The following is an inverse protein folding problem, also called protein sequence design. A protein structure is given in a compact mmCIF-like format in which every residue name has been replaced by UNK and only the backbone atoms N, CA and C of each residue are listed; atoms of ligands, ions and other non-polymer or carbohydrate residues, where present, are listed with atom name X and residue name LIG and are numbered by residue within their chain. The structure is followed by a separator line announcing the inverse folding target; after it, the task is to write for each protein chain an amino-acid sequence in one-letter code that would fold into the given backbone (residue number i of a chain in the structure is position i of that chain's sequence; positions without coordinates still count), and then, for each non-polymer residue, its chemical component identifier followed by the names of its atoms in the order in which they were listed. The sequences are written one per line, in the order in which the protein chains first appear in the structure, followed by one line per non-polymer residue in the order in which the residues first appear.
data_IF_383828243394
#
_entry.id   IF_383828243394
#
_cell.length_a   1.000
_cell.length_b   1.000
_cell.length_c   1.000
_cell.angle_alpha   90.00
_cell.angle_beta   90.00
_cell.angle_gamma   90.00
#
_symmetry.space_group_name_H-M   'P 1'
#
loop_
_entity.id
_entity.type
_entity.pdbx_description
1 polymer ?
#
# COMPACT_ATOMS: atom_id res chain seq x y z
N UNK A 1 -8.38 14.15 -0.66
CA UNK A 1 -7.56 12.96 0.11
C UNK A 1 -7.40 12.06 -1.28
N UNK A 2 -6.00 12.20 -1.46
CA UNK A 2 -5.67 11.32 -2.55
C UNK A 2 -4.81 9.94 -1.67
N UNK A 3 -5.07 9.21 -1.21
CA UNK A 3 -3.82 7.99 -0.67
C UNK A 3 -4.25 6.84 -1.05
N UNK A 4 -3.16 6.12 -1.34
CA UNK A 4 -3.17 4.52 -1.53
C UNK A 4 -1.86 4.01 -0.75
N UNK A 5 -2.02 3.18 0.01
CA UNK A 5 -1.32 2.75 1.27
C UNK A 5 -1.82 1.33 1.23
N UNK A 6 -0.72 0.44 1.94
CA UNK A 6 -1.26 -0.62 2.07
C UNK A 6 -1.07 -1.36 3.73
N UNK A 7 -1.30 -2.32 4.34
CA UNK A 7 -1.37 -2.90 5.95
C UNK A 7 -0.47 -4.52 5.18
N UNK A 8 0.29 -4.92 6.02
CA UNK A 8 0.78 -6.17 6.13
C UNK A 8 0.42 -6.84 7.26
N UNK A 9 0.46 -8.07 7.95
CA UNK A 9 0.09 -8.83 8.49
C UNK A 9 1.11 -9.18 9.09
N UNK A 10 1.87 -8.65 9.75
CA UNK A 10 3.12 -9.37 10.63
C UNK A 10 3.66 -8.77 11.93
N UNK A 11 4.78 -8.97 12.40
CA UNK A 11 5.54 -8.80 13.48
C UNK A 11 7.19 -8.17 13.16
N UNK A 12 7.22 -8.92 11.82
CA UNK A 12 8.62 -8.78 11.15
C UNK A 12 8.61 -7.74 10.17
N UNK A 13 9.28 -6.91 10.86
CA UNK A 13 9.37 -5.06 10.29
C UNK A 13 10.78 -5.81 9.16
N UNK A 14 11.49 -6.14 9.63
CA UNK A 14 12.68 -6.38 8.65
C UNK A 14 12.65 -7.36 7.46
N UNK A 15 11.61 -8.41 7.58
CA UNK A 15 11.56 -8.95 6.44
C UNK A 15 10.48 -8.27 5.19
N UNK A 16 9.63 -7.33 5.77
CA UNK A 16 9.21 -6.15 5.30
C UNK A 16 10.42 -4.96 3.99
N UNK A 17 11.13 -4.69 5.11
CA UNK A 17 12.31 -3.65 4.56
C UNK A 17 13.14 -4.20 3.50
N UNK A 18 13.60 -5.75 3.86
CA UNK A 18 14.27 -6.06 2.48
C UNK A 18 13.48 -6.23 1.86
N UNK A 19 12.30 -6.71 1.48
CA UNK A 19 11.28 -6.92 0.12
C UNK A 19 11.53 -5.48 -0.55
N UNK A 20 11.63 -4.31 0.51
CA UNK A 20 11.23 -3.09 -0.17
C UNK A 20 12.48 -3.11 -0.91
N UNK A 21 13.74 -3.04 0.07
CA UNK A 21 15.06 -2.88 -0.72
C UNK A 21 15.31 -3.57 -2.28
N UNK A 22 15.17 -5.00 -1.91
CA UNK A 22 14.79 -5.72 -3.30
C UNK A 22 14.22 -4.89 -4.46
N UNK A 23 13.23 -4.88 -3.76
CA UNK A 23 11.90 -4.42 -5.01
C UNK A 23 12.96 -2.67 -5.80
N UNK A 24 13.37 -2.23 -4.77
CA UNK A 24 13.57 -0.82 -5.35
C UNK A 24 14.87 -1.08 -5.86
N UNK A 25 15.38 -1.90 -6.04
CA UNK A 25 16.99 -2.27 -6.92
C UNK A 25 16.20 -2.60 -8.23
N UNK A 26 15.41 -3.18 -7.99
CA UNK A 26 14.32 -3.95 -9.55
C UNK A 26 14.37 -2.99 -10.42
N UNK A 27 13.85 -2.03 -10.37
CA UNK A 27 13.38 -0.42 -10.72
C UNK A 27 14.18 0.49 -11.75
N UNK A 28 14.03 0.68 -12.85
CA UNK A 28 12.60 0.80 -13.53
C UNK A 28 11.32 0.06 -13.89
N UNK A 29 10.57 -0.32 -13.98
CA UNK A 29 9.84 -1.21 -14.21
C UNK A 29 9.46 -0.72 -16.05
N UNK A 30 8.86 -1.56 -16.80
CA UNK A 30 8.30 -1.45 -18.26
C UNK A 30 7.09 -1.43 -17.84
N UNK A 31 6.23 -0.52 -18.25
CA UNK A 31 5.11 -0.69 -18.41
C UNK A 31 4.00 -1.36 -18.81
N UNK A 32 3.27 -1.53 -18.16
CA UNK A 32 1.83 -2.69 -18.68
C UNK A 32 2.28 -4.18 -17.88
N UNK A 33 3.28 -3.70 -17.09
CA UNK A 33 3.95 -5.23 -16.25
C UNK A 33 3.77 -5.31 -14.81
N UNK A 34 2.71 -4.27 -14.10
CA UNK A 34 1.79 -4.42 -12.90
C UNK A 34 0.74 -5.81 -13.14
N UNK A 35 0.70 -6.21 -11.99
CA UNK A 35 -0.28 -7.03 -12.03
C UNK A 35 -1.41 -6.81 -11.96
N UNK A 36 -2.56 -7.16 -12.53
CA UNK A 36 -3.82 -6.83 -11.94
C UNK A 36 -4.31 -7.84 -10.70
N UNK A 37 -4.98 -6.92 -9.78
CA UNK A 37 -5.35 -7.39 -8.97
C UNK A 37 -6.71 -6.57 -8.72
N UNK A 38 -7.64 -6.44 -9.85
CA UNK A 38 -9.12 -6.10 -9.85
C UNK A 38 -9.00 -5.11 -9.83
N UNK A 39 -8.11 -3.67 -8.97
CA UNK A 39 -8.32 -2.12 -8.82
C UNK A 39 -7.72 -1.52 -10.30
N UNK A 40 -8.52 -0.18 -10.34
CA UNK A 40 -7.53 0.61 -11.10
C UNK A 40 -6.31 0.82 -10.37
N UNK A 41 -5.23 1.18 -11.17
CA UNK A 41 -4.07 1.86 -10.66
C UNK A 41 -3.21 2.70 -11.26
N UNK A 42 -2.76 3.43 -11.13
CA UNK A 42 -2.04 5.08 -11.51
C UNK A 42 -0.75 4.23 -11.75
N UNK A 43 -0.02 3.16 -11.27
CA UNK A 43 1.45 2.99 -11.10
C UNK A 43 2.28 3.14 -12.41
N UNK A 44 1.11 2.57 -14.02
CA UNK A 44 2.31 2.73 -14.99
C UNK A 44 2.03 4.71 -15.74
N UNK A 45 1.46 5.21 -14.98
CA UNK A 45 1.31 6.75 -15.55
C UNK A 45 2.33 7.28 -14.24
N UNK A 46 2.32 7.14 -13.14
CA UNK A 46 3.01 7.97 -12.22
C UNK A 46 4.59 6.96 -11.19
N UNK A 47 4.74 5.69 -11.74
CA UNK A 47 5.75 4.95 -10.98
C UNK A 47 6.46 4.19 -11.66
N UNK A 48 6.07 3.89 -12.67
CA UNK A 48 7.25 3.06 -13.43
C UNK A 48 8.14 3.57 -14.31
N UNK A 49 8.42 4.26 -14.00
CA UNK A 49 9.98 5.35 -14.56
C UNK A 49 10.24 6.08 -14.12
N UNK A 50 9.61 6.26 -12.48
CA UNK A 50 10.45 6.89 -11.54
C UNK A 50 11.62 6.21 -11.12
N UNK A 51 12.99 7.24 -10.48
CA UNK A 51 13.67 6.48 -10.25
C UNK A 51 13.76 6.89 -8.79
N UNK A 52 13.56 8.03 -8.43
CA UNK A 52 13.28 8.48 -7.32
C UNK A 52 12.42 8.26 -5.79
N UNK A 53 12.11 6.93 -6.30
CA UNK A 53 10.58 6.30 -5.28
C UNK A 53 11.32 5.92 -4.04
N UNK A 54 10.31 5.99 -3.05
CA UNK A 54 10.43 6.29 -1.71
C UNK A 54 8.93 5.84 -1.04
N UNK A 55 9.49 4.50 0.13
CA UNK A 55 8.15 3.74 0.88
C UNK A 55 8.30 4.07 2.03
N UNK A 56 7.31 4.63 2.56
CA UNK A 56 7.48 5.06 4.36
C UNK A 56 6.75 3.61 5.08
N UNK A 57 7.70 3.10 6.16
CA UNK A 57 6.72 1.87 6.91
C UNK A 57 6.79 1.77 8.02
N UNK A 58 5.74 1.89 8.67
CA UNK A 58 4.90 2.03 10.33
C UNK A 58 5.92 1.10 11.15
N UNK A 59 5.97 1.75 12.50
CA UNK A 59 6.25 0.79 13.23
C UNK A 59 4.81 -0.52 13.14
N UNK A 60 5.49 -1.74 14.22
CA UNK A 60 4.38 -2.71 14.11
C UNK A 60 2.77 -1.85 15.48
N UNK A 61 1.47 -2.53 14.52
CA UNK A 61 0.86 -2.31 15.93
C UNK A 61 -0.19 -3.28 15.43
N UNK A 62 -0.66 -4.02 16.68
CA UNK A 62 -1.22 -4.73 16.65
C UNK A 62 -1.33 -6.32 15.65
N UNK A 63 0.10 -6.25 15.11
CA UNK A 63 0.64 -7.20 14.48
C UNK A 63 0.26 -6.66 13.05
N UNK A 64 0.27 -5.73 12.42
CA UNK A 64 0.29 -4.91 11.35
C UNK A 64 1.04 -3.80 10.89
N UNK A 65 1.43 -4.09 9.75
CA UNK A 65 2.64 -2.77 9.32
C UNK A 65 2.14 -2.09 8.32
N UNK A 66 1.81 -0.76 7.98
CA UNK A 66 1.52 -0.05 7.01
C UNK A 66 2.61 0.52 6.13
N UNK A 67 2.64 0.26 4.80
CA UNK A 67 3.61 1.27 4.34
C UNK A 67 2.71 2.07 3.19
N UNK A 68 3.19 2.99 2.68
CA UNK A 68 3.07 4.23 1.82
C UNK A 68 3.71 4.87 1.18
N UNK A 69 3.81 4.63 -0.31
CA UNK A 69 5.15 5.35 -1.24
C UNK A 69 4.46 6.67 -1.73
N UNK A 70 5.77 7.06 -1.66
CA UNK A 70 5.78 8.81 -1.90
C UNK A 70 4.65 9.45 -3.08
N UNK A 71 4.52 8.77 -3.81
CA UNK A 71 3.42 9.45 -4.71
C UNK A 71 1.96 8.88 -4.66
N UNK A 72 1.87 8.16 -3.16
CA UNK A 72 0.35 7.42 -3.06
C UNK A 72 -0.33 7.21 -4.06
N UNK A 73 0.57 5.92 -4.55
CA UNK A 73 0.28 4.55 -6.00
C UNK A 73 0.88 3.43 -5.33
N UNK A 74 -0.12 2.32 -4.74
CA UNK A 74 0.18 1.56 -4.73
C UNK A 74 1.31 0.48 -5.80
N UNK A 75 2.43 -0.04 -5.53
CA UNK A 75 2.96 -0.91 -6.05
C UNK A 75 2.86 -2.75 -5.75
N UNK A 76 1.81 -2.95 -6.72
CA UNK A 76 1.12 -4.31 -6.57
C UNK A 76 2.17 -5.53 -6.96
N UNK A 77 3.30 -5.42 -7.00
CA UNK A 77 3.71 -6.45 -7.16
C UNK A 77 5.07 -6.61 -6.48
N UNK A 78 4.92 -5.22 -5.63
CA UNK A 78 5.32 -5.43 -4.16
C UNK A 78 4.56 -6.07 -3.44
N UNK A 79 3.26 -5.64 -3.44
CA UNK A 79 2.35 -6.08 -2.22
C UNK A 79 2.22 -7.52 -2.62
N UNK A 80 1.63 -8.27 -3.60
CA UNK A 80 1.91 -9.58 -3.86
C UNK A 80 3.30 -10.26 -3.55
N UNK A 81 4.54 -9.82 -3.65
CA UNK A 81 6.03 -10.59 -3.62
C UNK A 81 5.84 -10.11 -1.92
N UNK A 82 5.55 -9.77 -1.06
CA UNK A 82 5.01 -9.58 -0.09
C UNK A 82 4.48 -10.56 0.92
N UNK A 83 3.27 -10.52 0.65
CA UNK A 83 2.25 -11.65 0.83
C UNK A 83 2.99 -12.86 0.01
N UNK A 84 3.42 -13.24 -0.56
CA UNK A 84 3.84 -14.72 -1.22
C UNK A 84 5.56 -14.74 -0.48
N UNK A 85 6.38 -14.30 0.15
CA UNK A 85 7.82 -14.15 0.92
C UNK A 85 7.69 -13.93 1.69
N UNK A 86 6.68 -13.67 2.99
CA UNK A 86 6.03 -13.39 4.09
C UNK A 86 5.15 -14.68 4.58
N UNK A 87 4.58 -15.06 3.62
CA UNK A 87 3.19 -15.71 3.36
C UNK A 87 2.07 -15.12 4.41
N UNK A 88 2.02 -14.41 3.95
CA UNK A 88 1.12 -13.25 5.12
C UNK A 88 -0.11 -12.68 4.41
N UNK A 89 -0.84 -12.37 4.67
CA UNK A 89 -2.24 -10.80 4.32
C UNK A 89 -1.84 -9.68 4.28
N UNK A 90 -2.12 -9.28 3.08
CA UNK A 90 -1.70 -8.11 2.87
C UNK A 90 -2.84 -6.83 2.25
N UNK A 91 -3.21 -6.12 2.58
CA UNK A 91 -5.02 -5.00 2.49
C UNK A 91 -4.04 -3.80 1.83
N UNK A 92 -4.12 -3.76 0.45
CA UNK A 92 -3.99 -2.65 -0.81
C UNK A 92 -5.18 -1.79 -0.49
N UNK A 93 -5.51 -0.11 -0.29
CA UNK A 93 -6.28 0.82 -0.44
C UNK A 93 -6.34 1.43 -1.12
N UNK A 94 -7.38 2.02 -1.65
CA UNK A 94 -6.89 3.43 -2.82
C UNK A 94 -8.57 4.01 -2.29
N UNK A 95 -8.08 5.65 -1.84
CA UNK A 95 -8.57 6.56 -1.59
C UNK A 95 -8.96 7.39 -2.60
N UNK A 96 -9.26 8.43 -3.76
CA UNK A 96 -8.78 9.20 -4.54
C UNK A 96 -10.25 9.96 -4.42
N UNK A 97 -10.62 11.22 -3.93
CA UNK A 97 -11.90 12.20 -3.88
C UNK A 97 -11.49 12.81 -5.21
N UNK A 98 -10.37 12.98 -5.75
CA UNK A 98 -9.91 13.76 -7.46
C UNK A 98 -10.85 13.13 -8.51
N UNK A 99 -11.05 11.63 -7.94
CA UNK A 99 -11.10 10.94 -9.61
C UNK A 99 -12.54 10.04 -8.73
N UNK A 100 -12.96 10.01 -7.39
CA UNK A 100 -14.09 9.49 -7.11
C UNK A 100 -14.26 7.98 -6.57
N UNK A 101 -12.42 7.72 -6.79
CA UNK A 101 -12.35 6.18 -7.07
C UNK A 101 -12.05 5.71 -5.32
N UNK A 102 -12.53 4.99 -5.00
CA UNK A 102 -12.34 4.30 -3.51
C UNK A 102 -12.56 2.22 -3.48
N UNK A 103 -11.70 1.69 -2.76
CA UNK A 103 -11.94 0.61 -3.06
C UNK A 103 -10.11 0.01 -2.14
N UNK A 104 -10.56 -1.57 -1.96
CA UNK A 104 -9.16 -2.45 -1.27
C UNK A 104 -9.25 -3.53 -2.08
N UNK A 105 -7.86 -4.01 -2.16
CA UNK A 105 -7.96 -5.46 -2.37
C UNK A 105 -6.99 -6.37 -1.49
N UNK A 106 -8.02 -7.12 -1.05
CA UNK A 106 -6.78 -8.21 -0.24
C UNK A 106 -6.06 -9.17 -0.81
N UNK A 107 -5.28 -9.48 0.02
CA UNK A 107 -3.94 -10.31 -0.91
C UNK A 107 -3.26 -11.31 0.46
N UNK A 108 -3.81 -12.51 -0.10
CA UNK A 108 -3.41 -13.51 0.87
C UNK A 108 -2.15 -14.55 0.04
N UNK A 109 -1.64 -14.63 0.42
CA UNK A 109 -0.44 -15.85 0.21
C UNK A 109 0.05 -15.58 -1.88
N UNK A 110 0.04 -14.06 -1.92
CA UNK A 110 -0.10 -14.02 -3.30
C UNK A 110 -1.45 -14.03 -4.24
N UNK A 111 -2.08 -14.14 -3.68
CA UNK A 111 -3.73 -14.29 -4.16
C UNK A 111 -4.73 -13.59 -3.42
N UNK A 112 -5.29 -12.65 -5.12
CA UNK A 112 -6.53 -11.94 -3.94
C UNK A 112 -7.41 -12.70 -4.00
N UNK A 113 -8.01 -12.36 -3.03
CA UNK A 113 -8.92 -13.09 -1.82
C UNK A 113 -10.47 -12.80 -2.07
N UNK A 114 -10.48 -11.05 -1.71
CA UNK A 114 -11.86 -10.40 -2.30
C UNK A 114 -11.14 -9.25 -2.38
N UNK A 115 -11.96 -8.32 -2.94
CA UNK A 115 -11.99 -6.63 -3.17
C UNK A 115 -13.20 -6.28 -3.16
N UNK A 116 -13.19 -4.86 -3.39
CA UNK A 116 -14.46 -3.85 -3.46
C UNK A 116 -13.62 -2.56 -4.05
N UNK A 117 -14.26 -2.02 -5.25
CA UNK A 117 -13.91 -1.15 -5.47
C UNK A 117 -15.07 -0.26 -5.96
N UNK A 118 -15.39 1.15 -6.36
CA UNK A 118 -16.46 1.75 -6.51
C UNK A 118 -15.67 3.64 -6.92
N UNK A 119 -16.77 4.05 -7.85
CA UNK A 119 -16.62 5.52 -8.60
C UNK A 119 -17.79 6.37 -8.42
N UNK A 120 -17.45 7.18 -7.26
CA UNK A 120 -18.76 7.89 -7.21
C UNK A 120 -18.68 9.39 -6.53
N UNK A 121 -18.87 10.61 -6.94
CA UNK A 121 -19.06 11.64 -6.34
C UNK A 121 -18.19 12.10 -5.28
N UNK A 122 -18.93 11.31 -4.00
CA UNK A 122 -18.84 11.39 -2.47
C UNK A 122 -18.09 9.59 -1.96
N UNK A 123 -16.91 9.53 -1.42
CA UNK A 123 -16.32 8.46 -1.12
C UNK A 123 -17.06 7.93 0.27
N UNK A 124 -17.56 6.81 0.04
CA UNK A 124 -17.89 6.30 1.00
C UNK A 124 -16.82 5.58 2.11
N UNK A 125 -16.66 6.34 3.33
CA UNK A 125 -15.36 6.32 4.20
C UNK A 125 -15.34 5.36 5.00
N UNK A 126 -16.81 4.69 5.42
CA UNK A 126 -17.22 3.73 6.22
C UNK A 126 -17.25 2.30 5.90
N UNK A 127 -16.83 1.98 4.13
CA UNK A 127 -16.44 0.80 3.61
C UNK A 127 -15.08 0.75 4.19
N UNK A 128 -14.19 1.19 3.81
CA UNK A 128 -12.68 1.02 4.29
C UNK A 128 -12.49 0.95 5.84
N UNK A 129 -13.58 2.33 6.61
CA UNK A 129 -13.08 2.00 8.46
C UNK A 129 -14.02 0.31 8.63
N UNK A 130 -14.96 0.33 8.38
CA UNK A 130 -15.71 -1.35 8.55
C UNK A 130 -14.50 -2.24 8.18
N UNK A 131 -13.77 -2.11 6.86
CA UNK A 131 -12.86 -3.11 6.59
C UNK A 131 -11.56 -2.96 7.64
N UNK A 132 -10.85 -2.23 8.37
CA UNK A 132 -10.38 -2.20 9.25
C UNK A 132 -10.57 -2.53 10.87
N UNK A 133 -11.78 -2.16 11.07
CA UNK A 133 -12.36 -2.77 12.37
C UNK A 133 -12.41 -3.65 12.25
N UNK A 134 -12.96 -4.32 11.40
CA UNK A 134 -12.84 -5.99 11.01
C UNK A 134 -11.54 -6.66 11.11
N UNK A 135 -10.86 -6.24 10.58
CA UNK A 135 -9.53 -6.90 10.37
C UNK A 135 -8.28 -6.69 12.05
N UNK A 136 -9.36 -5.37 12.76
CA UNK A 136 -8.61 -5.11 13.79
C UNK A 136 -7.23 -4.02 13.73
N UNK A 137 -7.40 -3.43 12.85
CA UNK A 137 -5.95 -2.10 12.40
C UNK A 137 -7.08 -1.31 12.63
N UNK A 138 -5.64 -0.91 13.60
CA UNK A 138 -5.73 0.41 14.37
C UNK A 138 -4.71 1.64 14.21
N UNK A 139 -4.04 1.55 12.79
CA UNK A 139 -2.48 2.47 12.35
C UNK A 139 -4.20 3.12 11.38
N UNK A 140 -3.43 4.84 11.50
CA UNK A 140 -4.55 5.19 11.15
C UNK A 140 -3.97 5.77 9.72
N UNK A 141 -4.65 5.82 8.82
CA UNK A 141 -4.54 6.40 6.97
C UNK A 141 -3.93 7.63 7.56
N UNK A 142 -2.58 7.41 6.88
CA UNK A 142 -1.82 8.40 6.34
C UNK A 142 -1.87 8.80 5.09
N UNK A 143 -1.27 10.12 4.64
CA UNK A 143 -0.33 10.50 3.43
C UNK A 143 0.82 10.53 3.66
N UNK A 144 1.69 9.68 2.66
CA UNK A 144 3.41 10.11 3.17
C UNK A 144 3.84 11.59 3.41
N UNK A 145 3.15 12.33 2.85
CA UNK A 145 3.81 13.86 3.40
C UNK A 145 3.92 14.03 4.76
N UNK A 146 2.82 13.28 5.47
CA UNK A 146 2.47 13.18 6.74
C UNK A 146 3.92 12.40 7.64
N UNK A 147 3.71 11.74 7.38
CA UNK A 147 4.64 10.70 7.93
C UNK A 147 6.25 11.07 7.78
N UNK A 148 6.11 11.86 6.95
CA UNK A 148 7.75 12.13 6.31
C UNK A 148 8.14 13.74 7.13
N UNK A 149 6.87 14.46 7.25
CA UNK A 149 6.83 15.48 8.43
C UNK A 149 7.41 15.17 9.45
N UNK A 150 6.50 14.35 9.93
CA UNK A 150 6.15 14.09 11.21
C UNK A 150 7.31 12.73 12.17
N UNK A 151 8.50 13.16 12.47
CA UNK A 151 9.27 12.59 13.40
C UNK A 151 9.00 11.59 14.07
N UNK A 152 7.83 12.27 14.82
CA UNK A 152 7.90 11.55 16.53
C UNK A 152 6.22 10.10 15.94
N UNK A 153 6.12 10.14 14.60
CA UNK A 153 5.07 8.99 13.91
C UNK A 153 6.24 7.22 14.16
N UNK A 154 7.37 7.75 14.04
CA UNK A 154 8.18 6.57 14.23
C UNK A 154 8.51 5.71 12.95
N UNK A 155 8.24 6.53 12.16
CA UNK A 155 7.75 5.76 10.11
C UNK A 155 9.46 5.66 9.69
N UNK A 156 10.06 4.59 9.39
CA UNK A 156 11.33 4.33 8.22
C UNK A 156 10.87 4.43 7.06
N UNK A 157 11.45 5.27 6.43
CA UNK A 157 11.59 5.70 5.07
C UNK A 157 12.87 4.98 4.46
N UNK A 158 12.64 4.33 3.43
CA UNK A 158 13.36 3.33 2.90
C UNK A 158 13.41 4.25 1.65
N UNK A 159 14.43 4.52 0.77
CA UNK A 159 14.42 4.86 -0.24
C UNK A 159 15.40 4.30 -1.67
N UNK A 160 15.39 4.58 -2.77
CA UNK A 160 16.75 4.04 -3.96
C UNK A 160 17.21 5.35 -3.79
#
# INVERSE_FOLDING_TARGET
MNVELAFIKTEKIDNIIDNIKERLVSLPDTFGTQPDVGIPNSYDSILAIENNRKIAVSQVSKGWISIIESKEVNDYKLLLDLSVNIQTEVIGIVLSEVTGNYGYVEINAGKVMSLFHSEQEEIDEEVINNLLLDKQINIPIYMFREVASNKNLGWQIIKK
#
